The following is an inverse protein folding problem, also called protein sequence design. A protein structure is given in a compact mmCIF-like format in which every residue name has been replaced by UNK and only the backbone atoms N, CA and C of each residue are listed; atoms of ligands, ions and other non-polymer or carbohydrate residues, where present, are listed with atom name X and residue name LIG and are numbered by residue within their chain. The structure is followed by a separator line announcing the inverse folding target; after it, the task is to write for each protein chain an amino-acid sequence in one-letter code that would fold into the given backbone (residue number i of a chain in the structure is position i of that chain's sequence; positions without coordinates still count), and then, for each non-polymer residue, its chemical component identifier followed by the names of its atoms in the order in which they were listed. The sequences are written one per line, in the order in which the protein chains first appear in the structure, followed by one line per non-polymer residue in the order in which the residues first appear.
data_IF_447749073843
#
_entry.id   IF_447749073843
#
_cell.length_a   1.000
_cell.length_b   1.000
_cell.length_c   1.000
_cell.angle_alpha   90.00
_cell.angle_beta   90.00
_cell.angle_gamma   90.00
#
_symmetry.space_group_name_H-M   'P 1'
#
loop_
_entity.id
_entity.type
_entity.pdbx_description
1 polymer ?
#
# COMPACT_ATOMS: atom_id res chain seq x y z
N UNK A 1 5.66 76.01 37.99
CA UNK A 1 4.03 75.03 38.43
C UNK A 1 2.52 75.89 37.94
N UNK A 2 2.70 75.82 36.69
CA UNK A 2 1.30 75.86 36.25
C UNK A 2 1.17 74.89 34.72
N UNK A 3 1.87 73.53 34.81
CA UNK A 3 1.14 72.94 33.62
C UNK A 3 0.16 71.93 34.01
N UNK A 4 -0.20 71.68 35.77
CA UNK A 4 -0.83 70.67 36.23
C UNK A 4 -2.39 70.81 36.05
N UNK A 5 -2.80 72.22 35.85
CA UNK A 5 -4.33 72.88 36.42
C UNK A 5 -5.35 72.95 34.92
N UNK A 6 -4.95 72.66 33.90
CA UNK A 6 -6.01 72.73 33.01
C UNK A 6 -7.01 71.11 32.42
N UNK A 7 -6.29 70.03 32.48
CA UNK A 7 -7.26 68.36 32.64
C UNK A 7 -7.31 68.09 33.58
N UNK A 8 -9.26 67.90 34.30
CA UNK A 8 -9.03 67.18 34.95
C UNK A 8 -8.68 65.70 35.20
N UNK A 9 -7.97 66.07 36.40
CA UNK A 9 -7.25 64.66 36.82
C UNK A 9 -7.80 63.10 36.67
N UNK A 10 -8.70 63.25 37.13
CA UNK A 10 -9.55 61.82 36.81
C UNK A 10 -9.96 61.56 35.30
N UNK A 11 -10.26 61.94 34.61
CA UNK A 11 -10.29 61.11 33.25
C UNK A 11 -8.82 60.61 32.74
N UNK A 12 -7.63 61.25 32.74
CA UNK A 12 -6.12 61.16 32.40
C UNK A 12 -5.71 60.30 33.15
N UNK A 13 -5.70 59.52 34.44
CA UNK A 13 -5.76 58.47 35.10
C UNK A 13 -6.22 57.45 34.83
N UNK A 14 -7.42 57.01 34.01
CA UNK A 14 -8.21 56.17 34.21
C UNK A 14 -7.88 55.87 32.57
N UNK A 15 -7.19 56.56 31.60
CA UNK A 15 -6.74 56.24 30.05
C UNK A 15 -5.55 56.28 30.28
N UNK A 16 -4.46 56.13 31.07
CA UNK A 16 -3.30 55.94 31.30
C UNK A 16 -3.46 53.97 31.96
N UNK A 17 -4.26 54.29 32.58
CA UNK A 17 -4.60 52.61 33.11
C UNK A 17 -5.00 51.51 32.56
N UNK A 18 -5.88 51.98 31.74
CA UNK A 18 -6.69 51.71 30.48
C UNK A 18 -5.49 51.21 29.30
N UNK A 19 -4.59 52.13 29.14
CA UNK A 19 -3.58 52.15 28.07
C UNK A 19 -2.63 50.66 28.43
N UNK A 20 -2.07 50.80 30.22
CA UNK A 20 -1.03 50.22 30.63
C UNK A 20 -2.03 48.49 30.64
N UNK A 21 -2.66 48.78 30.76
CA UNK A 21 -3.81 47.13 30.73
C UNK A 21 -3.59 46.92 29.62
N UNK A 22 -4.19 47.20 28.37
CA UNK A 22 -4.06 47.07 27.15
C UNK A 22 -3.06 46.27 26.64
N UNK A 23 -1.39 46.88 27.04
CA UNK A 23 -0.40 46.51 26.77
C UNK A 23 -0.05 45.75 27.20
N UNK A 24 -0.35 45.10 28.89
CA UNK A 24 0.00 43.95 29.47
C UNK A 24 -0.85 42.85 28.77
N UNK A 25 -2.22 43.04 28.51
CA UNK A 25 -3.29 41.83 27.93
C UNK A 25 -2.13 41.84 26.63
N UNK A 26 -1.75 42.80 25.31
CA UNK A 26 -1.27 42.17 24.57
C UNK A 26 0.59 41.41 24.35
N UNK A 27 1.13 42.19 25.15
CA UNK A 27 2.09 41.27 25.45
C UNK A 27 1.54 39.68 26.22
N UNK A 28 1.11 39.69 26.81
CA UNK A 28 -0.04 37.93 27.49
C UNK A 28 -0.34 37.43 26.26
N UNK A 29 -1.40 37.93 25.11
CA UNK A 29 -1.35 37.31 24.29
C UNK A 29 -0.57 37.26 23.00
N UNK A 30 0.57 37.70 23.41
CA UNK A 30 2.14 37.43 22.13
C UNK A 30 2.81 36.44 22.73
N UNK A 31 2.76 36.26 24.38
CA UNK A 31 3.49 34.66 24.93
C UNK A 31 3.02 33.72 25.24
N UNK A 32 1.40 33.50 24.92
CA UNK A 32 0.90 32.88 25.25
C UNK A 32 0.47 31.69 23.77
N UNK A 33 0.14 33.05 22.60
CA UNK A 33 0.72 32.52 21.09
C UNK A 33 1.65 31.80 20.77
N UNK A 34 2.49 32.57 20.76
CA UNK A 34 3.96 31.65 20.79
C UNK A 34 3.93 30.02 21.41
N UNK A 35 4.11 30.52 22.41
CA UNK A 35 4.02 29.28 23.92
C UNK A 35 2.75 28.07 22.80
N UNK A 36 1.66 28.77 22.88
CA UNK A 36 0.67 27.68 22.49
C UNK A 36 1.09 26.97 20.94
N UNK A 37 1.42 27.80 20.18
CA UNK A 37 1.93 27.35 18.43
C UNK A 37 2.75 26.83 18.47
N UNK A 38 4.12 26.57 19.52
CA UNK A 38 4.94 26.05 19.79
C UNK A 38 4.76 24.26 19.93
N UNK A 39 4.10 24.37 21.41
CA UNK A 39 3.25 23.19 21.84
C UNK A 39 2.37 22.24 20.64
N UNK A 40 1.55 23.18 20.19
CA UNK A 40 0.91 22.81 18.83
C UNK A 40 1.34 22.07 17.80
N UNK A 41 2.27 22.70 17.35
CA UNK A 41 2.87 22.19 16.20
C UNK A 41 3.88 20.98 16.40
N UNK A 42 4.79 20.59 18.38
CA UNK A 42 5.21 19.58 18.18
C UNK A 42 4.01 18.23 18.52
N UNK A 43 2.89 19.06 18.77
CA UNK A 43 1.80 17.58 19.10
C UNK A 43 1.63 17.20 17.47
N UNK A 44 1.42 18.02 16.53
CA UNK A 44 1.08 17.85 15.48
C UNK A 44 2.07 16.65 14.66
N UNK A 45 3.25 17.58 15.05
CA UNK A 45 4.20 16.56 14.67
C UNK A 45 4.57 14.97 15.01
N UNK A 46 4.27 15.08 15.97
CA UNK A 46 4.25 13.85 16.95
C UNK A 46 3.09 12.91 16.65
N UNK A 47 1.79 13.69 16.45
CA UNK A 47 0.92 12.46 16.14
C UNK A 47 1.02 13.10 14.90
N UNK A 48 1.55 13.44 13.56
CA UNK A 48 1.67 12.71 12.08
C UNK A 48 2.59 12.03 12.54
N UNK A 49 4.02 11.90 12.85
CA UNK A 49 4.76 10.44 13.12
C UNK A 49 4.80 9.54 13.47
N UNK A 50 3.62 9.89 14.66
CA UNK A 50 2.74 8.21 14.62
C UNK A 50 2.13 7.51 13.67
N UNK A 51 1.20 8.18 13.64
CA UNK A 51 0.32 7.90 12.12
C UNK A 51 1.06 7.03 11.08
N UNK A 52 1.98 7.92 10.68
CA UNK A 52 3.30 7.60 9.64
C UNK A 52 3.73 5.80 10.21
N UNK A 53 4.56 6.02 11.09
CA UNK A 53 4.74 4.46 11.68
C UNK A 53 3.56 3.51 11.72
N UNK A 54 2.40 4.02 12.29
CA UNK A 54 1.08 2.77 12.04
C UNK A 54 0.89 2.42 10.64
N UNK A 55 1.04 3.42 9.96
CA UNK A 55 0.43 3.02 8.43
C UNK A 55 1.80 2.01 7.85
N UNK A 56 3.03 2.53 7.92
CA UNK A 56 4.11 1.99 7.59
C UNK A 56 4.19 0.31 8.24
N UNK A 57 3.72 0.38 9.67
CA UNK A 57 3.32 -1.12 9.84
C UNK A 57 2.31 -1.97 9.60
N UNK A 58 1.28 -1.48 9.26
CA UNK A 58 0.29 -1.42 8.36
C UNK A 58 0.66 -2.56 7.34
N UNK A 59 1.75 -1.52 6.33
CA UNK A 59 2.35 -1.92 4.76
C UNK A 59 2.86 -3.09 5.09
N UNK A 60 3.96 -2.83 6.33
CA UNK A 60 4.94 -4.13 6.19
C UNK A 60 3.75 -5.73 6.48
N UNK A 61 2.99 -5.42 7.61
CA UNK A 61 2.15 -6.66 7.85
C UNK A 61 1.48 -6.89 6.11
N UNK A 62 1.02 -6.07 5.44
CA UNK A 62 -0.17 -6.97 4.80
C UNK A 62 1.05 -7.05 3.43
N UNK A 63 2.15 -6.97 3.28
CA UNK A 63 3.20 -7.03 2.16
C UNK A 63 4.01 -8.30 2.87
N UNK A 64 4.05 -8.81 3.86
CA UNK A 64 4.30 -9.96 4.87
C UNK A 64 2.93 -11.18 4.67
N UNK A 65 1.89 -10.69 4.72
CA UNK A 65 0.84 -11.49 4.39
C UNK A 65 0.72 -11.66 2.76
N UNK A 66 1.00 -11.22 1.77
CA UNK A 66 1.01 -11.25 0.68
C UNK A 66 2.00 -12.86 0.28
N UNK A 67 3.24 -12.45 1.10
CA UNK A 67 4.59 -12.72 0.84
C UNK A 67 4.17 -14.52 1.20
N UNK A 68 3.17 -14.62 2.41
CA UNK A 68 3.22 -15.66 3.09
C UNK A 68 1.94 -16.73 2.41
N UNK A 69 1.22 -15.77 1.76
CA UNK A 69 0.04 -16.62 0.62
C UNK A 69 0.71 -16.88 -1.34
N UNK A 70 1.51 -16.12 -1.22
CA UNK A 70 2.15 -16.86 -2.24
C UNK A 70 3.27 -18.29 -1.91
N UNK A 71 3.56 -17.72 -0.88
CA UNK A 71 4.60 -19.18 -0.08
C UNK A 71 3.69 -20.21 0.14
N UNK A 72 2.80 -19.99 0.58
CA UNK A 72 1.88 -21.16 0.61
C UNK A 72 1.10 -22.01 -0.48
N UNK A 73 0.93 -21.24 -1.98
CA UNK A 73 0.44 -21.81 -3.20
C UNK A 73 1.60 -22.30 -3.69
N UNK A 74 2.75 -21.91 -3.47
CA UNK A 74 4.62 -23.00 -3.69
C UNK A 74 4.48 -23.77 -3.21
N UNK A 75 4.09 -23.99 -2.13
CA UNK A 75 4.47 -25.45 -1.24
C UNK A 75 3.05 -26.14 -1.47
N UNK A 76 2.17 -25.96 -2.04
CA UNK A 76 1.05 -26.73 -2.05
C UNK A 76 1.21 -28.20 -2.86
N UNK A 77 1.21 -29.29 -2.28
CA UNK A 77 1.25 -30.52 -3.38
C UNK A 77 -0.04 -30.84 -4.67
N UNK A 78 -0.64 -30.14 -4.49
CA UNK A 78 -1.90 -30.37 -5.61
C UNK A 78 -1.25 -29.52 -6.84
N UNK A 79 -0.70 -28.09 -6.32
CA UNK A 79 -0.25 -27.47 -7.26
C UNK A 79 1.36 -27.50 -8.14
N UNK A 80 2.13 -28.51 -7.10
CA UNK A 80 3.29 -29.07 -7.53
C UNK A 80 2.82 -29.99 -8.49
N UNK A 81 2.06 -31.45 -7.83
CA UNK A 81 1.97 -31.85 -8.63
C UNK A 81 1.49 -31.45 -10.45
N UNK A 82 0.49 -31.00 -10.12
CA UNK A 82 0.10 -30.34 -11.50
C UNK A 82 0.84 -30.11 -12.58
N UNK A 83 1.53 -29.34 -11.33
CA UNK A 83 2.78 -28.67 -12.66
C UNK A 83 4.10 -29.79 -13.28
N UNK A 84 4.16 -30.64 -12.07
CA UNK A 84 4.76 -31.64 -12.33
C UNK A 84 4.56 -32.62 -13.52
N UNK A 85 3.02 -32.92 -13.61
CA UNK A 85 2.34 -33.82 -14.71
C UNK A 85 2.02 -33.27 -15.55
N UNK A 86 1.76 -32.26 -15.83
CA UNK A 86 1.53 -31.41 -17.01
C UNK A 86 3.02 -30.98 -18.22
N UNK A 87 4.08 -31.59 -17.61
CA UNK A 87 5.35 -31.78 -18.52
C UNK A 87 4.80 -32.13 -19.84
N UNK A 88 5.41 -31.94 -21.12
CA UNK A 88 5.19 -32.30 -22.30
C UNK A 88 4.11 -33.90 -22.69
N UNK A 89 3.57 -34.04 -22.59
CA UNK A 89 3.37 -35.54 -22.65
C UNK A 89 2.06 -35.96 -22.39
N UNK A 90 1.39 -35.26 -21.28
CA UNK A 90 0.49 -35.68 -20.44
C UNK A 90 -0.75 -35.92 -21.47
N UNK A 91 -2.05 -36.32 -21.34
CA UNK A 91 -3.55 -36.64 -22.08
C UNK A 91 -4.29 -35.17 -21.72
N UNK A 92 -4.34 -34.65 -23.10
CA UNK A 92 -5.29 -33.16 -22.89
C UNK A 92 -5.85 -33.21 -21.82
N UNK A 93 -7.08 -33.89 -22.01
CA UNK A 93 -8.30 -34.45 -20.81
C UNK A 93 -7.38 -33.77 -19.21
N UNK A 94 -6.82 -34.54 -18.99
CA UNK A 94 -6.34 -34.48 -17.81
C UNK A 94 -5.50 -33.07 -17.29
N UNK A 95 -5.03 -32.23 -18.49
CA UNK A 95 -4.02 -30.96 -18.22
C UNK A 95 -5.24 -30.28 -18.02
N UNK A 96 -6.47 -30.05 -18.77
CA UNK A 96 -7.57 -29.44 -18.29
C UNK A 96 -7.78 -29.59 -17.41
N UNK A 97 -8.39 -30.65 -17.13
CA UNK A 97 -8.80 -30.52 -15.21
C UNK A 97 -7.79 -30.22 -14.42
N UNK A 98 -6.53 -30.26 -14.67
CA UNK A 98 -5.65 -29.78 -13.93
C UNK A 98 -6.00 -28.59 -13.62
N UNK A 99 -5.98 -27.94 -14.87
CA UNK A 99 -6.05 -26.47 -15.04
C UNK A 99 -7.05 -25.78 -13.97
N UNK A 100 -8.38 -26.38 -14.61
CA UNK A 100 -9.55 -26.03 -13.60
C UNK A 100 -9.43 -25.88 -12.50
N UNK A 101 -8.51 -27.44 -11.48
CA UNK A 101 -8.51 -27.28 -10.26
C UNK A 101 -7.90 -26.51 -9.99
N UNK A 102 -6.64 -25.86 -10.33
CA UNK A 102 -6.12 -24.70 -9.99
C UNK A 102 -6.50 -23.61 -10.04
N UNK A 103 -7.12 -23.58 -11.31
CA UNK A 103 -7.84 -21.86 -11.49
C UNK A 103 -8.94 -22.04 -10.27
N UNK A 104 -9.50 -22.77 -9.61
CA UNK A 104 -10.78 -22.67 -8.79
C UNK A 104 -9.95 -22.65 -7.28
N UNK A 105 -8.78 -23.42 -7.08
CA UNK A 105 -8.05 -22.95 -5.75
C UNK A 105 -7.60 -21.99 -5.93
N UNK A 106 -7.25 -21.20 -6.96
CA UNK A 106 -6.38 -19.70 -7.08
C UNK A 106 -7.50 -18.71 -7.03
N UNK A 107 -8.61 -18.64 -7.60
CA UNK A 107 -9.86 -17.79 -7.40
C UNK A 107 -10.42 -17.94 -6.07
N UNK A 108 -10.64 -19.06 -5.44
CA UNK A 108 -10.97 -19.20 -4.20
C UNK A 108 -10.11 -18.54 -3.33
N UNK A 109 -8.94 -18.78 -3.66
CA UNK A 109 -7.86 -18.03 -2.59
C UNK A 109 -8.11 -16.52 -2.54
N UNK A 110 -8.30 -16.15 -4.16
CA UNK A 110 -8.15 -14.32 -4.20
C UNK A 110 -9.19 -14.00 -3.34
N UNK A 111 -10.72 -14.46 -4.01
CA UNK A 111 -11.79 -14.33 -3.79
C UNK A 111 -12.09 -14.37 -1.94
N UNK A 112 -11.11 -15.24 -1.19
CA UNK A 112 -11.37 -14.88 0.16
C UNK A 112 -10.63 -14.33 0.73
N UNK A 113 -9.82 -12.92 -0.13
CA UNK A 113 -9.15 -11.96 -0.08
C UNK A 113 -9.50 -10.46 -0.32
N UNK A 114 -9.97 -9.70 0.19
CA UNK A 114 -10.12 -8.73 -0.73
C UNK A 114 -9.50 -7.57 -0.98
N UNK A 115 -7.59 -7.75 -0.92
CA UNK A 115 -6.75 -7.19 -0.47
C UNK A 115 -5.75 -8.08 -1.78
N UNK A 116 -6.00 -8.71 -2.25
CA UNK A 116 -5.72 -9.68 -3.94
C UNK A 116 -6.79 -9.53 -4.68
N UNK A 117 -6.26 -8.91 -5.50
CA UNK A 117 -6.86 -9.29 -7.09
C UNK A 117 -6.50 -10.18 -7.71
N UNK A 118 -6.00 -10.84 -7.67
CA UNK A 118 -5.14 -11.68 -8.83
C UNK A 118 -4.48 -12.82 -7.97
N UNK A 119 -4.30 -13.89 -8.71
CA UNK A 119 -3.14 -14.81 -8.55
C UNK A 119 -2.72 -15.60 -9.63
N UNK A 120 -1.76 -15.62 -10.25
CA UNK A 120 -1.41 -16.42 -11.06
C UNK A 120 -0.15 -16.88 -11.41
N UNK A 121 -0.03 -18.27 -12.08
CA UNK A 121 1.20 -19.09 -12.26
C UNK A 121 1.61 -18.79 -13.53
N UNK A 122 2.80 -18.53 -13.78
CA UNK A 122 3.54 -18.65 -14.89
C UNK A 122 4.38 -19.73 -15.63
N UNK A 123 4.19 -20.51 -16.13
CA UNK A 123 4.73 -21.85 -16.52
C UNK A 123 5.45 -21.96 -18.59
N UNK A 124 6.49 -22.63 -18.45
CA UNK A 124 6.15 -23.10 -19.71
C UNK A 124 6.00 -24.67 -19.80
N UNK A 125 5.30 -25.70 -18.65
CA UNK A 125 5.77 -26.95 -18.69
C UNK A 125 4.24 -27.52 -19.25
N UNK A 126 3.33 -26.59 -19.69
CA UNK A 126 1.87 -27.13 -19.77
C UNK A 126 1.44 -25.79 -21.27
N UNK A 127 0.77 -26.63 -22.36
CA UNK A 127 0.56 -25.97 -23.20
C UNK A 127 -1.21 -25.24 -22.86
N UNK A 128 -1.02 -24.00 -22.31
CA UNK A 128 -2.54 -23.60 -21.56
C UNK A 128 -3.04 -22.60 -22.79
N UNK A 129 -4.37 -22.80 -23.12
CA UNK A 129 -5.05 -21.30 -23.43
C UNK A 129 -6.30 -21.24 -22.66
N UNK A 130 -5.86 -20.33 -21.54
CA UNK A 130 -6.98 -20.09 -20.23
C UNK A 130 -6.31 -18.27 -20.22
N UNK A 131 -7.50 -17.36 -21.04
CA UNK A 131 -7.34 -15.85 -21.03
C UNK A 131 -7.96 -15.13 -20.62
N UNK A 132 -8.92 -15.49 -20.22
CA UNK A 132 -10.15 -14.88 -19.53
C UNK A 132 -10.13 -14.76 -17.88
N UNK A 133 -9.40 -15.62 -17.44
CA UNK A 133 -9.62 -15.67 -16.13
C UNK A 133 -7.99 -15.10 -15.05
N UNK A 134 -8.29 -14.04 -14.91
CA UNK A 134 -7.36 -13.28 -14.09
C UNK A 134 -6.72 -14.47 -13.00
N UNK A 135 -6.78 -15.48 -12.17
CA UNK A 135 -6.75 -16.46 -11.13
C UNK A 135 -7.04 -17.46 -12.23
N UNK A 136 -5.28 -17.99 -12.26
CA UNK A 136 -5.23 -18.63 -13.29
C UNK A 136 -3.39 -19.47 -13.44
N UNK A 137 -3.57 -20.21 -14.78
CA UNK A 137 -1.92 -20.57 -15.28
C UNK A 137 -2.11 -20.04 -16.33
N UNK A 138 -0.41 -19.20 -16.71
CA UNK A 138 0.14 -18.66 -17.76
C UNK A 138 1.18 -18.92 -18.57
N UNK A 139 1.27 -18.56 -20.09
CA UNK A 139 2.23 -18.91 -20.69
C UNK A 139 3.19 -18.46 -20.10
N UNK A 140 4.23 -18.86 -20.25
CA UNK A 140 5.72 -17.81 -19.76
C UNK A 140 6.46 -17.43 -20.89
N UNK A 141 5.90 -18.17 -22.47
CA UNK A 141 6.75 -17.21 -23.18
C UNK A 141 6.38 -15.58 -23.88
N UNK A 142 4.55 -15.25 -23.36
CA UNK A 142 3.70 -14.16 -23.36
C UNK A 142 4.26 -13.33 -22.59
N UNK A 143 4.87 -13.76 -21.35
CA UNK A 143 5.39 -12.65 -20.10
C UNK A 143 6.62 -12.23 -20.35
N UNK A 144 7.65 -13.03 -21.11
CA UNK A 144 9.23 -12.57 -21.78
C UNK A 144 8.97 -11.00 -22.45
N UNK A 145 8.25 -10.51 -22.94
CA UNK A 145 8.04 -9.38 -23.59
C UNK A 145 7.25 -7.80 -22.69
N UNK A 146 7.38 -8.70 -21.54
CA UNK A 146 6.98 -7.61 -20.92
C UNK A 146 8.25 -6.69 -20.07
N UNK A 147 8.01 -5.30 -19.84
CA UNK A 147 8.99 -4.83 -18.81
C UNK A 147 9.57 -5.39 -17.46
N UNK A 148 8.38 -5.96 -16.82
CA UNK A 148 9.32 -6.28 -15.59
C UNK A 148 9.26 -8.04 -15.38
N UNK A 149 9.23 -8.32 -16.98
CA UNK A 149 10.23 -9.96 -17.12
C UNK A 149 11.82 -9.87 -16.34
N UNK A 150 12.47 -9.24 -16.92
CA UNK A 150 13.65 -9.10 -16.59
C UNK A 150 14.19 -9.34 -15.38
N UNK A 151 13.05 -8.09 -14.66
CA UNK A 151 13.24 -8.17 -12.97
C UNK A 151 12.90 -9.27 -12.40
N UNK A 152 11.86 -9.60 -12.97
CA UNK A 152 11.44 -10.93 -12.00
C UNK A 152 12.38 -12.57 -12.10
N UNK A 153 12.60 -12.75 -13.64
CA UNK A 153 13.71 -14.06 -14.47
C UNK A 153 14.93 -13.72 -13.07
N UNK A 154 15.29 -12.32 -13.23
CA UNK A 154 16.67 -12.33 -12.52
C UNK A 154 17.18 -12.46 -10.60
N UNK A 155 15.67 -12.51 -10.08
CA UNK A 155 15.31 -12.83 -8.85
C UNK A 155 14.20 -14.29 -8.49
N UNK A 156 14.72 -14.55 -7.45
CA UNK A 156 13.90 -15.83 -6.88
C UNK A 156 12.59 -14.81 -6.09
N UNK A 157 12.42 -13.89 -5.71
CA UNK A 157 11.31 -13.33 -5.13
C UNK A 157 11.30 -11.89 -5.12
N UNK A 158 10.33 -11.11 -5.30
CA UNK A 158 10.47 -9.65 -4.79
C UNK A 158 9.07 -8.74 -4.99
N UNK A 159 8.63 -7.72 -4.72
CA UNK A 159 7.82 -6.63 -5.28
C UNK A 159 8.05 -5.81 -6.29
N UNK A 160 7.46 -5.88 -7.38
CA UNK A 160 7.14 -5.18 -8.63
C UNK A 160 6.66 -3.97 -8.25
N UNK A 161 6.92 -2.70 -8.77
CA UNK A 161 6.69 -1.33 -8.35
C UNK A 161 5.23 -1.42 -9.27
N UNK A 162 4.71 -0.01 -8.24
CA UNK A 162 2.83 -0.21 -8.47
C UNK A 162 2.79 0.15 -10.36
N UNK A 163 1.97 -0.49 -11.08
CA UNK A 163 2.28 -0.35 -12.73
C UNK A 163 1.08 -0.76 -12.37
N UNK A 164 0.66 -0.61 -13.97
CA UNK A 164 -0.59 -0.39 -14.88
C UNK A 164 -1.38 -2.32 -14.64
N UNK A 165 -2.39 -2.65 -14.46
CA UNK A 165 -2.90 -4.11 -14.42
C UNK A 165 -2.73 -4.26 -16.39
N UNK A 166 -1.13 -5.38 -16.84
CA UNK A 166 -1.21 -5.51 -17.85
C UNK A 166 -2.02 -6.70 -18.22
N UNK A 167 -2.20 -7.53 -17.47
CA UNK A 167 -3.12 -9.00 -17.08
C UNK A 167 -4.01 -8.87 -17.57
N UNK A 168 -5.17 -8.29 -16.96
CA UNK A 168 -6.28 -8.11 -16.83
C UNK A 168 -6.65 -7.62 -17.84
N UNK A 169 -7.93 -7.28 -19.24
CA UNK A 169 -8.11 -6.89 -20.67
C UNK A 169 -9.68 -6.07 -20.29
N UNK A 170 -10.42 -6.30 -18.71
CA UNK A 170 -11.13 -5.40 -18.46
C UNK A 170 -11.42 -4.11 -17.51
N UNK A 171 -10.20 -4.01 -17.66
CA UNK A 171 -9.98 -2.66 -17.01
C UNK A 171 -10.07 -1.81 -15.61
N UNK A 172 -10.30 -3.02 -14.25
CA UNK A 172 -10.56 -3.09 -13.27
C UNK A 172 -9.51 -2.87 -12.48
N UNK A 173 -9.40 -2.15 -11.40
CA UNK A 173 -7.67 -2.46 -10.58
C UNK A 173 -6.70 -1.39 -11.66
N UNK A 174 -6.74 -0.12 -11.95
CA UNK A 174 -5.83 0.17 -12.91
C UNK A 174 -4.05 0.35 -12.66
N UNK A 175 -4.12 0.03 -11.31
CA UNK A 175 -2.67 -0.05 -10.76
C UNK A 175 -2.32 -0.99 -9.77
N UNK A 176 -1.43 -2.00 -9.80
CA UNK A 176 -1.30 -3.09 -8.97
C UNK A 176 0.14 -2.94 -8.75
N UNK A 177 0.14 -3.60 -7.16
CA UNK A 177 1.27 -4.15 -6.92
C UNK A 177 1.49 -6.10 -6.81
N UNK A 178 2.51 -6.12 -7.43
CA UNK A 178 2.31 -7.84 -7.86
C UNK A 178 3.81 -7.60 -7.10
N UNK A 179 3.99 -9.35 -6.09
CA UNK A 179 4.99 -10.21 -5.73
C UNK A 179 5.03 -11.07 -6.07
N UNK A 180 5.91 -11.20 -6.88
CA UNK A 180 6.51 -12.47 -7.23
C UNK A 180 6.97 -13.51 -6.51
N UNK A 181 7.36 -15.07 -6.67
CA UNK A 181 8.16 -15.82 -6.05
C UNK A 181 8.09 -17.22 -7.40
N UNK A 182 9.18 -17.69 -7.24
CA UNK A 182 9.96 -18.68 -8.23
C UNK A 182 9.40 -19.93 -7.50
N UNK A 183 9.30 -20.92 -8.09
CA UNK A 183 8.75 -22.22 -7.70
C UNK A 183 10.05 -22.62 -7.63
N UNK A 184 10.45 -23.14 -6.53
CA UNK A 184 11.60 -23.89 -6.35
C UNK A 184 11.62 -25.34 -6.47
N UNK A 185 11.53 -26.21 -7.66
CA UNK A 185 11.77 -27.81 -7.82
C UNK A 185 12.61 -28.42 -7.45
#
# INVERSE_FOLDING_TARGET
MKWFKRYKLQPTLVIVSSLVILLLLAVQAIIVYYSTSQLMSAKISDASLSQLEQTNESLTQQMQSIRSLALSIVINQNVIQILEDGRWGADIYQQIRSNESITDLLSNTAYSRSDISEIIIITDRMSIYNYSNPNGIYEQERMKDKPYWDYMSSRTEGFLPPRANDIRIDGAGAHIITYFRHFRT
#
